data_IF_954653478260
#
_entry.id   IF_954653478260
#
_cell.length_a   1.000
_cell.length_b   1.000
_cell.length_c   1.000
_cell.angle_alpha   90.00
_cell.angle_beta   90.00
_cell.angle_gamma   90.00
#
_symmetry.space_group_name_H-M   'P 1'
#
loop_
_entity.id
_entity.type
_entity.pdbx_description
1 polymer ?
#
# COMPACT_ATOMS: atom_id res chain seq x y z
N UNK A 1 -33.48 57.71 -71.69
CA UNK A 1 -32.37 57.17 -72.36
C UNK A 1 -32.30 55.77 -72.08
N UNK A 2 -33.01 54.61 -72.67
CA UNK A 2 -32.72 53.29 -73.46
C UNK A 2 -31.51 52.66 -72.64
N UNK A 3 -32.06 51.64 -72.66
CA UNK A 3 -32.64 50.10 -72.40
C UNK A 3 -31.79 49.01 -72.35
N UNK A 4 -32.54 47.96 -72.42
CA UNK A 4 -31.99 46.92 -72.27
C UNK A 4 -32.18 45.64 -71.49
N UNK A 5 -33.25 44.81 -71.83
CA UNK A 5 -33.88 43.49 -71.65
C UNK A 5 -32.83 43.02 -72.02
N UNK A 6 -32.21 41.48 -71.28
CA UNK A 6 -32.42 40.19 -72.08
C UNK A 6 -31.94 39.15 -70.77
N UNK A 7 -32.75 38.50 -70.93
CA UNK A 7 -33.65 36.64 -69.80
C UNK A 7 -32.75 36.16 -71.07
N UNK A 8 -32.05 35.01 -70.66
CA UNK A 8 -32.17 32.99 -70.32
C UNK A 8 -30.78 32.86 -69.34
N UNK A 9 -31.20 31.68 -68.47
CA UNK A 9 -31.85 30.30 -69.03
C UNK A 9 -31.93 29.60 -67.59
N UNK A 10 -33.52 28.94 -66.97
CA UNK A 10 -32.75 27.87 -65.71
C UNK A 10 -32.22 26.82 -66.41
N UNK A 11 -31.25 26.43 -65.51
CA UNK A 11 -30.97 25.19 -65.46
C UNK A 11 -30.98 24.24 -63.94
N UNK A 12 -31.77 23.45 -64.15
CA UNK A 12 -31.88 22.92 -63.25
C UNK A 12 -30.87 21.55 -63.26
N UNK A 13 -29.99 21.52 -62.27
CA UNK A 13 -29.34 20.22 -61.66
C UNK A 13 -29.61 19.95 -60.65
N UNK A 14 -30.35 18.71 -60.84
CA UNK A 14 -30.39 17.82 -59.53
C UNK A 14 -29.13 16.83 -59.18
N UNK A 15 -28.84 17.01 -57.84
CA UNK A 15 -28.07 16.45 -57.11
C UNK A 15 -28.26 15.34 -56.03
N UNK A 16 -28.31 13.88 -56.35
CA UNK A 16 -28.53 13.24 -56.12
C UNK A 16 -27.93 13.08 -54.85
N UNK A 17 -28.09 13.01 -53.74
CA UNK A 17 -27.34 12.40 -52.27
C UNK A 17 -27.30 10.84 -52.26
N UNK A 18 -25.87 10.57 -52.37
CA UNK A 18 -25.94 9.03 -51.92
C UNK A 18 -25.58 9.26 -50.66
N UNK A 19 -26.31 8.63 -49.58
CA UNK A 19 -26.19 8.29 -48.22
C UNK A 19 -25.30 6.77 -48.33
N UNK A 20 -24.06 8.01 -48.09
CA UNK A 20 -22.94 6.52 -47.55
C UNK A 20 -23.26 5.90 -45.76
N UNK A 21 -23.41 4.91 -46.10
CA UNK A 21 -23.58 4.65 -44.25
C UNK A 21 -22.18 3.79 -44.08
N UNK A 22 -21.71 4.20 -43.35
CA UNK A 22 -19.73 4.34 -43.22
C UNK A 22 -20.27 3.55 -41.64
N UNK A 23 -20.21 1.73 -41.69
CA UNK A 23 -19.53 1.13 -40.67
C UNK A 23 -18.45 1.22 -40.50
N UNK A 24 -18.33 1.13 -38.89
CA UNK A 24 -17.09 0.62 -38.10
C UNK A 24 -16.21 2.06 -38.12
N UNK A 25 -15.94 2.82 -36.87
CA UNK A 25 -14.86 3.29 -36.40
C UNK A 25 -13.98 2.03 -36.20
N UNK A 26 -13.23 2.10 -36.79
CA UNK A 26 -11.67 1.39 -35.83
C UNK A 26 -11.28 2.53 -35.50
N UNK A 27 -10.62 2.18 -33.74
CA UNK A 27 -9.95 3.28 -33.35
C UNK A 27 -8.57 3.78 -34.20
N UNK A 28 -8.42 4.64 -35.06
CA UNK A 28 -7.48 5.04 -35.31
C UNK A 28 -6.47 5.89 -33.95
N UNK A 29 -5.46 4.78 -33.24
CA UNK A 29 -4.27 4.79 -32.65
C UNK A 29 -3.75 5.52 -33.37
N UNK A 30 -3.75 7.27 -33.86
CA UNK A 30 -2.54 7.41 -34.14
C UNK A 30 -1.11 6.92 -34.19
N UNK A 31 0.03 7.18 -34.71
CA UNK A 31 1.44 6.67 -33.93
C UNK A 31 1.41 7.43 -32.59
N UNK A 32 1.82 6.29 -31.73
CA UNK A 32 1.66 6.74 -30.35
C UNK A 32 3.84 7.68 -30.05
N UNK A 33 3.31 8.87 -30.14
CA UNK A 33 4.80 9.61 -29.23
C UNK A 33 5.12 9.06 -28.24
N UNK A 34 6.02 8.12 -28.28
CA UNK A 34 6.61 7.79 -27.30
C UNK A 34 7.35 6.74 -27.08
N UNK A 35 7.99 5.97 -25.93
CA UNK A 35 8.46 4.40 -25.82
C UNK A 35 7.54 3.95 -26.12
N UNK A 36 8.27 2.64 -27.12
CA UNK A 36 7.33 1.46 -27.08
C UNK A 36 7.90 -0.06 -25.80
N UNK A 37 8.74 0.60 -25.55
CA UNK A 37 9.30 -0.12 -24.33
C UNK A 37 9.29 0.47 -23.15
N UNK A 38 8.24 0.31 -21.77
CA UNK A 38 8.11 0.39 -20.88
C UNK A 38 8.42 0.05 -19.36
N UNK A 39 9.33 0.50 -18.65
CA UNK A 39 10.13 -0.04 -17.18
C UNK A 39 8.82 -0.07 -16.22
N UNK A 40 8.74 -0.84 -15.54
CA UNK A 40 8.45 -0.81 -13.81
C UNK A 40 9.35 -1.25 -13.03
N UNK A 41 9.75 -0.36 -12.41
CA UNK A 41 10.69 -0.71 -11.20
C UNK A 41 10.03 -1.05 -10.19
N UNK A 42 11.06 -1.65 -8.96
CA UNK A 42 10.60 -2.23 -7.50
C UNK A 42 12.14 -1.65 -6.71
N UNK A 43 11.21 -1.51 -5.25
CA UNK A 43 12.33 -0.81 -4.65
C UNK A 43 11.86 -1.17 -3.40
N UNK A 44 12.39 -2.54 -3.03
CA UNK A 44 11.91 -3.33 -1.44
C UNK A 44 13.43 -3.85 -0.63
N UNK A 45 13.29 -3.87 0.63
CA UNK A 45 14.27 -3.79 1.29
C UNK A 45 14.91 -5.71 1.05
N UNK A 46 15.63 -5.84 0.34
CA UNK A 46 16.30 -7.44 0.18
C UNK A 46 17.11 -8.30 1.41
N UNK A 47 17.84 -7.45 1.84
CA UNK A 47 18.64 -8.15 3.16
C UNK A 47 17.65 -7.98 4.27
N UNK A 48 18.52 -8.14 4.99
CA UNK A 48 18.14 -8.47 6.32
C UNK A 48 16.84 -9.14 7.23
N UNK A 49 15.94 -8.22 8.09
CA UNK A 49 14.83 -8.73 8.55
C UNK A 49 13.75 -8.51 7.90
N UNK A 50 13.30 -7.62 6.81
CA UNK A 50 12.64 -8.00 5.78
C UNK A 50 12.97 -9.04 4.38
N UNK A 51 14.13 -9.19 4.64
CA UNK A 51 15.19 -9.93 3.29
C UNK A 51 13.81 -10.86 2.80
N UNK A 52 13.01 -11.91 3.58
CA UNK A 52 12.66 -12.84 3.14
C UNK A 52 11.32 -12.71 2.85
N UNK A 53 10.43 -11.75 2.98
CA UNK A 53 9.05 -10.98 2.84
C UNK A 53 9.41 -10.16 1.46
N UNK A 54 10.59 -9.09 1.23
CA UNK A 54 10.58 -8.40 0.36
C UNK A 54 11.07 -9.49 -1.01
N UNK A 55 11.70 -10.68 -1.18
CA UNK A 55 12.04 -11.46 -1.80
C UNK A 55 10.66 -12.42 -2.10
N UNK A 56 9.56 -12.75 -1.55
CA UNK A 56 8.38 -12.57 -1.45
C UNK A 56 7.78 -11.95 -2.59
N UNK A 57 7.82 -11.01 -1.87
CA UNK A 57 6.87 -9.61 -2.66
C UNK A 57 7.49 -9.21 -4.45
N UNK A 58 8.88 -9.51 -4.37
CA UNK A 58 9.31 -9.47 -5.78
C UNK A 58 9.39 -10.74 -6.98
N UNK A 59 8.99 -11.93 -6.00
CA UNK A 59 8.36 -13.15 -6.88
C UNK A 59 6.64 -12.64 -7.17
N UNK A 60 5.92 -11.69 -6.31
CA UNK A 60 4.53 -12.11 -6.54
C UNK A 60 4.72 -10.50 -7.68
N UNK A 61 5.40 -10.10 -7.92
CA UNK A 61 5.80 -9.00 -9.01
C UNK A 61 5.98 -9.71 -10.42
N UNK A 62 6.96 -10.61 -10.28
CA UNK A 62 7.63 -11.43 -11.24
C UNK A 62 6.29 -12.44 -11.97
N UNK A 63 5.73 -12.75 -10.85
CA UNK A 63 4.66 -14.09 -11.23
C UNK A 63 3.76 -13.11 -11.92
N UNK A 64 3.01 -11.68 -11.30
CA UNK A 64 1.99 -10.47 -12.37
C UNK A 64 2.26 -10.74 -13.83
N UNK A 65 3.91 -10.08 -13.78
CA UNK A 65 4.65 -10.09 -15.30
C UNK A 65 4.33 -11.27 -16.29
N UNK A 66 5.14 -12.36 -15.64
CA UNK A 66 4.84 -13.57 -16.05
C UNK A 66 3.32 -14.10 -16.74
N UNK A 67 2.32 -13.59 -15.84
CA UNK A 67 0.78 -13.99 -16.55
C UNK A 67 0.23 -12.69 -17.15
N UNK A 68 1.18 -11.32 -17.17
CA UNK A 68 0.54 -10.18 -18.72
C UNK A 68 1.49 -10.91 -19.82
N UNK A 69 2.47 -11.87 -19.82
CA UNK A 69 3.39 -12.25 -21.15
C UNK A 69 4.43 -11.01 -21.31
N UNK A 70 4.43 -9.95 -20.47
CA UNK A 70 5.20 -9.07 -20.74
C UNK A 70 5.20 -8.00 -22.15
N UNK A 71 4.11 -7.64 -21.77
CA UNK A 71 2.81 -7.09 -23.46
C UNK A 71 1.55 -6.56 -23.11
N UNK A 72 1.72 -4.92 -23.22
CA UNK A 72 0.59 -4.72 -23.28
C UNK A 72 0.12 -3.96 -24.84
N UNK A 73 -0.86 -4.00 -25.48
CA UNK A 73 -0.91 -3.60 -26.86
C UNK A 73 -0.01 -4.10 -27.32
N UNK A 74 1.06 -3.35 -27.88
CA UNK A 74 1.80 -3.17 -29.13
C UNK A 74 3.08 -2.80 -27.99
N UNK A 75 2.71 -2.31 -26.44
CA UNK A 75 4.32 -1.99 -25.95
C UNK A 75 4.55 -3.10 -25.00
N UNK A 76 5.64 -2.91 -25.37
CA UNK A 76 6.74 -4.60 -24.38
C UNK A 76 7.02 -3.27 -22.72
N UNK A 77 6.69 -4.60 -21.88
CA UNK A 77 6.96 -3.99 -20.83
C UNK A 77 8.15 -5.14 -19.85
N UNK A 78 8.87 -4.02 -19.41
CA UNK A 78 9.83 -5.11 -18.33
C UNK A 78 9.54 -4.47 -16.68
N UNK A 79 10.08 -5.18 -16.24
CA UNK A 79 10.19 -5.51 -14.59
C UNK A 79 11.78 -5.07 -14.53
N UNK A 80 12.34 -4.34 -13.47
CA UNK A 80 13.38 -3.98 -12.76
C UNK A 80 13.15 -3.97 -11.13
N UNK A 81 14.03 -4.86 -10.63
CA UNK A 81 14.00 -5.02 -9.23
C UNK A 81 15.15 -4.31 -8.56
N UNK A 82 14.85 -3.20 -7.65
CA UNK A 82 15.88 -2.79 -6.92
C UNK A 82 16.33 -3.18 -5.58
N UNK A 83 17.51 -2.76 -4.51
CA UNK A 83 17.61 -3.02 -3.45
C UNK A 83 17.31 -1.51 -2.64
N UNK A 84 16.70 -1.56 -1.77
CA UNK A 84 16.40 -0.86 -0.97
C UNK A 84 17.58 -0.76 0.48
N UNK A 85 17.86 -2.15 0.69
CA UNK A 85 18.87 -2.66 1.81
C UNK A 85 20.53 -2.48 1.72
N UNK A 86 21.16 -2.63 2.41
CA UNK A 86 22.47 -3.29 2.05
C UNK A 86 22.76 -4.76 3.20
N UNK A 87 23.84 -5.39 2.57
CA UNK A 87 23.92 -6.69 3.61
C UNK A 87 24.37 -6.01 4.83
N UNK A 88 25.18 -4.96 5.18
CA UNK A 88 25.49 -4.23 6.56
C UNK A 88 24.58 -4.35 7.42
N UNK A 89 24.07 -3.16 7.01
CA UNK A 89 23.12 -2.42 7.37
C UNK A 89 21.90 -3.40 7.92
N UNK A 90 21.18 -4.80 6.85
CA UNK A 90 19.89 -5.61 7.15
C UNK A 90 19.23 -4.81 6.97
N UNK A 91 18.61 -3.54 6.45
CA UNK A 91 17.51 -2.95 6.19
C UNK A 91 17.38 -1.98 5.49
N UNK A 92 16.35 -1.07 4.86
CA UNK A 92 16.60 -0.46 4.06
C UNK A 92 17.33 0.87 4.53
N UNK A 93 17.86 1.72 3.90
CA UNK A 93 18.52 3.22 3.95
C UNK A 93 18.25 4.28 2.91
N UNK A 94 18.36 5.08 3.46
CA UNK A 94 18.02 6.45 2.84
C UNK A 94 18.79 6.79 1.44
N UNK A 95 19.83 6.48 1.47
CA UNK A 95 20.77 6.38 0.53
C UNK A 95 20.24 5.64 -0.62
N UNK A 96 19.91 4.62 -0.36
CA UNK A 96 19.62 3.68 -1.31
C UNK A 96 18.21 3.48 -1.73
N UNK A 97 17.18 4.02 -0.97
CA UNK A 97 15.65 4.48 -1.60
C UNK A 97 16.04 5.63 -2.10
N UNK A 98 16.78 6.98 -1.90
CA UNK A 98 16.94 7.75 -2.90
C UNK A 98 17.37 7.80 -4.35
N UNK A 99 18.62 6.54 -4.15
CA UNK A 99 19.51 5.84 -5.36
C UNK A 99 18.14 5.42 -6.28
N UNK A 100 17.71 4.53 -5.72
CA UNK A 100 16.50 3.80 -6.45
C UNK A 100 15.95 4.72 -7.16
N UNK A 101 15.03 5.70 -6.73
CA UNK A 101 14.47 6.52 -7.26
C UNK A 101 14.72 7.36 -8.04
N UNK A 102 15.97 7.91 -8.39
CA UNK A 102 16.41 8.48 -9.22
C UNK A 102 16.68 8.19 -10.32
N UNK A 103 17.35 6.63 -10.11
CA UNK A 103 17.44 5.32 -11.51
C UNK A 103 16.24 5.57 -11.78
N UNK A 104 14.92 5.15 -11.19
CA UNK A 104 13.81 5.37 -11.74
C UNK A 104 13.40 6.42 -12.69
N UNK A 105 13.54 7.36 -12.16
CA UNK A 105 13.12 8.39 -12.67
C UNK A 105 14.42 9.43 -13.88
N UNK A 106 15.20 8.76 -13.94
CA UNK A 106 16.23 8.66 -15.13
C UNK A 106 16.22 8.30 -16.38
N UNK A 107 15.39 6.95 -16.07
CA UNK A 107 14.75 6.51 -17.53
C UNK A 107 13.65 6.47 -17.87
N UNK A 108 13.81 6.97 -18.99
CA UNK A 108 12.49 7.76 -20.02
C UNK A 108 11.57 6.61 -19.99
N UNK A 109 11.86 5.13 -20.11
CA UNK A 109 11.13 4.20 -20.00
C UNK A 109 10.24 4.21 -18.91
N UNK A 110 10.64 4.56 -18.32
CA UNK A 110 9.70 4.02 -16.56
C UNK A 110 8.45 4.44 -16.53
N UNK A 111 7.42 3.92 -16.34
CA UNK A 111 6.43 4.11 -16.20
C UNK A 111 5.35 3.97 -14.72
N UNK A 112 6.00 3.05 -13.87
CA UNK A 112 5.63 2.91 -12.50
C UNK A 112 6.24 2.41 -11.87
N UNK A 113 6.66 2.93 -10.40
CA UNK A 113 7.50 2.29 -9.62
C UNK A 113 6.39 1.57 -8.20
N UNK A 114 6.92 0.42 -8.29
CA UNK A 114 6.41 0.12 -6.80
C UNK A 114 7.30 -0.33 -5.49
N UNK A 115 6.51 0.56 -4.50
CA UNK A 115 7.26 0.49 -3.32
C UNK A 115 6.77 2.04 -2.55
N UNK A 116 7.40 2.07 -1.57
CA UNK A 116 8.51 1.75 -0.80
C UNK A 116 8.21 0.12 -0.02
N UNK A 117 8.50 -0.56 0.90
CA UNK A 117 8.31 -1.48 1.63
C UNK A 117 7.60 -0.50 2.97
N UNK A 118 8.17 0.42 3.47
CA UNK A 118 8.40 1.40 4.64
C UNK A 118 7.22 2.46 4.62
N UNK A 119 7.01 3.26 5.11
CA UNK A 119 6.37 4.45 5.12
C UNK A 119 7.40 5.61 5.24
N UNK A 120 8.67 5.29 5.72
CA UNK A 120 9.41 6.21 5.77
C UNK A 120 10.16 6.40 4.61
N UNK A 121 10.39 5.20 4.43
CA UNK A 121 11.08 5.18 2.66
C UNK A 121 10.48 5.75 1.55
N UNK A 122 9.26 5.02 2.13
CA UNK A 122 8.01 5.79 0.52
C UNK A 122 8.23 7.55 0.76
N UNK A 123 8.56 8.04 2.28
CA UNK A 123 8.20 9.36 2.04
C UNK A 123 9.54 10.16 1.76
N UNK A 124 10.62 9.41 1.37
CA UNK A 124 12.02 9.81 0.56
C UNK A 124 12.02 9.95 -1.10
N UNK A 125 11.24 8.46 -1.37
CA UNK A 125 11.09 8.32 -2.68
C UNK A 125 10.32 8.62 -3.22
N UNK A 126 8.85 9.11 -3.00
CA UNK A 126 7.75 9.94 -3.27
C UNK A 126 7.99 10.85 -3.69
N UNK A 127 8.89 12.17 -3.36
CA UNK A 127 8.94 13.11 -3.85
C UNK A 127 9.38 13.46 -5.37
N UNK A 128 10.45 12.30 -5.55
CA UNK A 128 11.51 11.97 -6.59
C UNK A 128 10.54 11.58 -7.84
N UNK A 129 9.76 10.54 -7.58
CA UNK A 129 9.02 9.93 -8.58
C UNK A 129 7.92 10.93 -8.86
N UNK A 130 7.32 11.68 -7.84
CA UNK A 130 6.14 12.93 -8.33
C UNK A 130 7.34 13.91 -9.00
N UNK A 131 7.86 14.49 -8.89
CA UNK A 131 8.80 15.02 -9.75
C UNK A 131 8.75 14.60 -11.22
N UNK A 132 9.50 13.11 -11.13
CA UNK A 132 9.35 12.77 -12.23
C UNK A 132 8.37 12.05 -13.33
N UNK A 133 6.71 12.78 -12.35
CA UNK A 133 6.03 12.25 -13.13
C UNK A 133 5.38 10.97 -13.21
N UNK A 134 6.13 9.63 -12.06
CA UNK A 134 6.07 8.70 -12.47
C UNK A 134 5.21 8.20 -11.39
N UNK A 135 3.80 7.10 -11.85
CA UNK A 135 3.05 6.63 -10.98
C UNK A 135 3.32 5.56 -9.54
N UNK A 136 3.81 6.28 -8.26
CA UNK A 136 4.35 4.89 -7.69
C UNK A 136 3.34 4.39 -6.76
N UNK A 137 3.14 3.17 -6.59
CA UNK A 137 2.24 2.51 -5.66
C UNK A 137 2.50 1.68 -4.66
N UNK A 138 2.41 1.92 -3.18
CA UNK A 138 3.14 1.05 -2.32
C UNK A 138 1.92 -0.19 -1.92
N UNK A 139 2.41 -1.20 -1.90
CA UNK A 139 2.16 -2.54 -0.83
C UNK A 139 1.68 -2.58 0.16
N UNK A 140 2.64 -1.90 1.03
CA UNK A 140 2.61 -1.64 2.54
C UNK A 140 2.53 -0.38 3.27
N UNK A 141 3.14 0.65 2.34
CA UNK A 141 2.82 1.58 2.97
C UNK A 141 2.07 2.48 3.74
N UNK A 142 1.19 2.25 5.14
CA UNK A 142 -0.25 3.08 5.43
C UNK A 142 -0.16 4.17 6.00
N UNK A 143 1.15 5.05 6.37
CA UNK A 143 0.88 6.40 6.74
C UNK A 143 0.27 7.41 6.01
N UNK A 144 -0.97 7.78 6.81
CA UNK A 144 -1.45 8.72 6.25
C UNK A 144 -1.22 10.19 6.11
N UNK A 145 -0.31 10.49 5.82
CA UNK A 145 0.43 11.87 5.45
C UNK A 145 1.18 11.89 4.23
N UNK A 146 1.15 10.58 3.94
CA UNK A 146 1.39 10.33 2.34
C UNK A 146 0.09 11.15 1.72
N UNK A 147 -1.10 10.69 1.87
CA UNK A 147 -1.75 11.04 1.02
C UNK A 147 -3.17 11.78 1.51
N UNK A 148 -3.44 12.13 2.63
CA UNK A 148 -4.58 12.81 3.18
C UNK A 148 -3.56 14.22 4.08
N UNK A 149 -4.48 15.22 4.29
CA UNK A 149 -4.08 16.10 4.82
C UNK A 149 -4.36 15.91 6.07
N UNK A 150 -4.02 16.54 7.14
CA UNK A 150 -4.24 16.58 9.06
C UNK A 150 -3.42 15.31 9.27
N UNK A 151 -2.54 14.96 8.85
CA UNK A 151 -1.18 14.44 9.66
C UNK A 151 -0.68 15.13 10.21
N UNK A 152 0.49 14.91 11.63
CA UNK A 152 0.76 15.69 12.86
C UNK A 152 2.06 16.25 12.42
N UNK A 153 2.49 15.98 11.07
CA UNK A 153 3.58 17.19 10.47
C UNK A 153 3.03 18.29 9.44
N UNK A 154 3.60 19.62 9.78
CA UNK A 154 3.42 20.33 9.08
C UNK A 154 3.40 20.13 7.06
N UNK A 155 2.79 20.69 6.37
CA UNK A 155 3.15 20.69 4.96
C UNK A 155 2.91 19.40 4.44
N UNK A 156 2.35 18.34 5.20
CA UNK A 156 1.82 17.03 4.62
C UNK A 156 0.22 16.83 4.01
N UNK A 157 -0.01 16.17 3.16
CA UNK A 157 0.79 15.65 2.27
C UNK A 157 1.72 16.41 0.99
N UNK A 158 1.40 17.76 0.90
CA UNK A 158 1.83 18.27 -0.16
C UNK A 158 3.03 18.63 -0.12
N UNK A 159 3.95 18.31 0.62
CA UNK A 159 5.50 18.17 0.70
C UNK A 159 5.82 17.10 0.07
N UNK A 160 5.14 15.81 -0.20
CA UNK A 160 5.50 14.68 -1.04
C UNK A 160 5.04 15.25 -2.78
N UNK A 161 4.51 15.71 -3.16
CA UNK A 161 3.79 16.64 -4.34
C UNK A 161 4.47 17.42 -4.61
N UNK A 162 6.06 17.41 -5.12
CA UNK A 162 6.32 19.06 -5.75
C UNK A 162 5.63 19.30 -6.89
N UNK A 163 5.25 18.43 -7.42
CA UNK A 163 4.65 18.90 -8.98
C UNK A 163 3.48 19.68 -9.35
N UNK A 164 2.38 19.21 -7.68
CA UNK A 164 1.57 19.67 -7.61
C UNK A 164 0.86 18.56 -7.51
N UNK A 165 0.93 17.69 -8.47
CA UNK A 165 -0.28 16.61 -8.87
C UNK A 165 -0.27 15.51 -8.00
N UNK A 166 -1.23 14.57 -8.35
CA UNK A 166 -1.33 13.26 -7.26
C UNK A 166 -0.80 11.95 -8.39
N UNK A 167 0.87 11.53 -7.17
CA UNK A 167 1.26 10.48 -8.16
C UNK A 167 1.68 9.43 -7.60
N UNK A 168 0.80 9.11 -6.24
CA UNK A 168 1.14 8.20 -5.38
C UNK A 168 -0.58 7.17 -4.92
N UNK A 169 -0.47 6.13 -5.15
CA UNK A 169 -1.39 5.41 -4.21
C UNK A 169 -1.33 4.28 -3.56
N UNK A 170 -1.89 3.58 -2.68
CA UNK A 170 -1.49 2.14 -1.83
C UNK A 170 -2.43 1.09 -2.52
N UNK A 171 -2.23 0.25 -2.03
CA UNK A 171 -3.35 -1.21 -1.84
C UNK A 171 -3.35 -1.69 -0.79
N UNK A 172 -2.98 -1.27 0.27
CA UNK A 172 -3.53 -1.44 1.63
C UNK A 172 -4.06 -0.55 2.32
N UNK A 173 -4.83 -1.01 3.29
CA UNK A 173 -5.98 0.05 3.83
C UNK A 173 -4.63 1.25 5.26
N UNK A 174 -5.11 2.64 4.83
CA UNK A 174 -4.16 3.26 5.67
C UNK A 174 -4.41 3.71 7.19
N UNK A 175 -3.57 3.81 7.42
CA UNK A 175 -3.57 3.71 9.28
C UNK A 175 -4.48 4.44 9.95
N UNK A 176 -5.38 5.57 9.63
CA UNK A 176 -6.61 5.93 9.74
C UNK A 176 -7.81 4.74 10.07
N UNK A 177 -7.60 3.95 9.05
CA UNK A 177 -8.75 2.85 8.78
C UNK A 177 -8.10 1.68 10.11
N UNK A 178 -6.74 1.33 9.77
CA UNK A 178 -6.12 0.18 10.91
C UNK A 178 -6.18 0.19 11.91
N UNK A 179 -6.31 1.98 12.30
CA UNK A 179 -6.49 2.39 14.08
C UNK A 179 -8.64 2.26 14.36
N UNK A 180 -8.88 2.43 13.43
CA UNK A 180 -10.54 2.43 13.71
C UNK A 180 -10.37 0.44 13.52
N UNK A 181 -10.04 0.03 13.21
CA UNK A 181 -9.84 -1.84 13.33
C UNK A 181 -9.57 -2.29 14.37
N UNK A 182 -8.24 -1.50 14.76
CA UNK A 182 -7.57 -1.89 16.12
C UNK A 182 -8.58 -1.31 17.27
N UNK A 183 -8.78 -0.22 17.64
CA UNK A 183 -9.75 0.39 18.78
C UNK A 183 -11.29 -0.61 18.65
N UNK A 184 -11.90 -0.36 17.46
CA UNK A 184 -12.86 -1.79 17.34
C UNK A 184 -12.30 -3.03 18.00
N UNK A 185 -11.53 -3.55 17.41
CA UNK A 185 -10.75 -4.62 18.15
C UNK A 185 -10.73 -4.97 19.60
N UNK A 186 -10.17 -3.91 20.21
CA UNK A 186 -9.93 -3.45 21.53
C UNK A 186 -11.21 -3.71 22.03
N UNK A 187 -11.89 -3.00 22.04
CA UNK A 187 -13.80 -3.17 22.23
C UNK A 187 -14.19 -4.43 22.47
N UNK A 188 -13.82 -5.26 22.02
CA UNK A 188 -14.24 -6.67 21.45
C UNK A 188 -13.87 -7.16 22.48
N UNK A 189 -12.60 -6.90 23.54
CA UNK A 189 -12.26 -7.39 24.17
C UNK A 189 -12.29 -7.00 25.48
N UNK A 190 -13.27 -5.71 25.52
CA UNK A 190 -13.69 -5.28 26.73
C UNK A 190 -12.48 -3.78 27.24
N UNK A 191 -11.68 -3.80 26.28
CA UNK A 191 -10.46 -2.53 27.16
C UNK A 191 -11.25 -1.24 26.74
N UNK A 192 -11.28 -1.11 28.15
CA UNK A 192 -11.52 0.74 28.42
C UNK A 192 -10.29 1.77 28.47
N UNK A 193 -9.26 1.29 28.65
CA UNK A 193 -8.37 2.48 29.35
C UNK A 193 -6.99 1.39 28.39
N UNK A 194 -5.98 2.33 27.69
CA UNK A 194 -4.95 1.81 26.98
C UNK A 194 -4.02 2.42 27.72
N UNK A 195 -2.72 1.85 27.62
CA UNK A 195 -1.48 2.80 27.29
C UNK A 195 -1.07 2.20 26.02
N UNK A 196 -0.46 3.44 25.06
CA UNK A 196 -0.21 3.14 23.85
C UNK A 196 0.87 3.93 23.60
N UNK A 197 2.31 3.19 23.10
CA UNK A 197 3.78 3.67 23.05
C UNK A 197 4.02 3.72 21.39
N UNK A 198 4.84 4.26 21.20
CA UNK A 198 5.36 4.03 19.28
C UNK A 198 6.83 3.83 19.43
N UNK A 199 7.51 3.71 18.63
CA UNK A 199 8.43 3.97 17.98
C UNK A 199 8.79 5.48 17.76
N UNK A 200 9.88 5.61 17.34
CA UNK A 200 10.00 7.31 16.50
C UNK A 200 9.76 7.41 15.08
N UNK A 201 9.23 6.24 14.64
CA UNK A 201 9.25 6.18 13.03
C UNK A 201 7.91 6.91 12.10
N UNK A 202 7.98 7.26 10.96
CA UNK A 202 7.29 7.87 10.79
C UNK A 202 5.67 6.97 10.78
N UNK A 203 5.85 5.87 10.73
CA UNK A 203 4.76 4.22 10.53
C UNK A 203 4.16 4.60 11.92
N UNK A 204 5.14 4.31 13.07
CA UNK A 204 4.72 3.91 14.17
C UNK A 204 4.22 5.00 15.10
N UNK A 205 4.63 6.55 14.68
CA UNK A 205 4.18 7.60 15.12
C UNK A 205 2.70 8.12 14.79
N UNK A 206 2.37 8.19 13.59
CA UNK A 206 1.11 8.12 12.67
C UNK A 206 0.35 7.18 13.37
N UNK A 207 0.57 5.99 13.20
CA UNK A 207 -0.27 5.27 13.74
C UNK A 207 -1.08 5.22 15.20
N UNK A 208 0.29 6.24 15.90
CA UNK A 208 -0.07 5.96 17.21
C UNK A 208 -1.00 7.30 17.59
N UNK A 209 -0.59 8.63 16.34
CA UNK A 209 -1.52 9.73 16.42
C UNK A 209 -3.49 9.20 15.83
N UNK A 210 -3.13 8.15 14.69
CA UNK A 210 -4.98 8.07 14.42
C UNK A 210 -5.59 6.80 15.29
N UNK A 211 -4.87 6.02 16.09
CA UNK A 211 -5.41 5.30 17.53
C UNK A 211 -5.39 6.16 18.51
N UNK A 212 -4.84 7.26 18.99
CA UNK A 212 -5.48 8.25 20.07
C UNK A 212 -6.83 8.95 19.60
N UNK A 213 -6.91 9.25 17.91
CA UNK A 213 -7.92 9.84 17.65
C UNK A 213 -9.10 8.89 17.79
N UNK A 214 -9.08 7.76 17.34
CA UNK A 214 -10.15 7.18 16.80
C UNK A 214 -10.88 6.49 18.68
N UNK A 215 -9.52 5.94 19.68
CA UNK A 215 -9.92 5.76 20.72
C UNK A 215 -11.37 5.90 21.62
N UNK A 216 -11.65 7.83 21.78
CA UNK A 216 -12.28 7.75 22.66
C UNK A 216 -13.26 7.84 21.63
N UNK A 217 -13.64 7.73 20.43
CA UNK A 217 -15.07 7.55 19.64
C UNK A 217 -15.51 6.36 20.03
N UNK A 218 -14.93 5.34 20.77
CA UNK A 218 -15.69 3.86 21.05
C UNK A 218 -15.46 3.50 22.67
N UNK A 219 -15.42 5.05 22.71
CA UNK A 219 -14.80 4.53 24.66
C UNK A 219 -14.24 4.23 25.43
N UNK A 220 -12.92 4.28 24.36
CA UNK A 220 -11.52 3.96 25.14
C UNK A 220 -10.73 5.20 25.52
N UNK A 221 -9.75 5.17 26.89
CA UNK A 221 -9.29 6.27 27.14
C UNK A 221 -7.85 5.83 26.70
N UNK A 222 -7.43 7.02 26.11
CA UNK A 222 -5.95 6.78 25.69
C UNK A 222 -5.04 7.33 27.55
N UNK A 223 -4.04 6.66 27.81
CA UNK A 223 -3.89 7.19 29.52
C UNK A 223 -2.71 7.51 28.94
N UNK A 224 -1.73 7.12 28.05
CA UNK A 224 -0.10 7.24 27.89
C UNK A 224 -0.37 7.36 26.14
N UNK A 225 0.64 8.57 25.78
CA UNK A 225 1.45 8.03 24.72
C UNK A 225 2.13 8.71 24.76
N UNK A 226 3.16 8.32 24.21
CA UNK A 226 4.77 8.31 24.45
C UNK A 226 5.88 7.48 23.44
N UNK A 227 7.24 7.75 23.53
CA UNK A 227 7.43 7.36 22.21
C UNK A 227 8.96 6.38 22.74
N UNK A 228 9.34 5.78 22.58
CA UNK A 228 10.31 4.47 22.79
C UNK A 228 11.87 4.78 21.79
N UNK A 229 12.78 4.71 22.28
CA UNK A 229 13.91 4.31 21.42
C UNK A 229 13.74 2.73 21.13
N UNK A 230 13.53 2.09 20.58
CA UNK A 230 13.64 0.42 20.11
C UNK A 230 15.12 0.04 19.90
N UNK A 231 16.26 1.15 20.00
CA UNK A 231 17.65 0.85 20.13
C UNK A 231 17.63 -0.05 21.95
N UNK A 232 17.08 0.64 22.57
CA UNK A 232 17.21 0.42 23.73
C UNK A 232 17.58 -1.15 24.13
N UNK A 233 18.23 -1.41 24.97
CA UNK A 233 18.31 -2.76 25.17
C UNK A 233 17.49 -3.10 26.89
N UNK A 234 17.31 -2.28 27.83
CA UNK A 234 16.07 -2.16 28.65
C UNK A 234 14.95 -1.17 28.66
N UNK A 235 13.86 -1.74 29.22
CA UNK A 235 12.49 -1.18 29.21
C UNK A 235 11.53 -0.75 30.85
N UNK A 236 12.58 -1.65 31.68
CA UNK A 236 12.11 -2.15 32.86
C UNK A 236 11.33 -0.70 33.13
N UNK A 237 12.21 0.66 33.43
CA UNK A 237 11.68 1.52 34.09
C UNK A 237 10.17 2.16 32.87
N UNK A 238 10.23 2.10 31.77
CA UNK A 238 9.22 2.30 31.07
C UNK A 238 7.61 1.36 31.64
N UNK A 239 7.93 0.11 31.17
CA UNK A 239 7.26 -0.58 31.75
C UNK A 239 6.34 -0.72 32.66
N UNK A 240 7.45 0.31 34.10
CA UNK A 240 6.58 0.45 35.58
C UNK A 240 6.08 1.49 35.13
N UNK A 241 6.33 2.07 34.38
CA UNK A 241 5.11 3.48 34.88
C UNK A 241 4.08 3.01 33.57
N UNK A 242 4.02 2.07 32.82
CA UNK A 242 2.53 1.67 32.13
C UNK A 242 1.94 1.06 32.93
N UNK A 243 2.35 -0.05 34.19
CA UNK A 243 1.46 -0.13 35.02
C UNK A 243 1.14 0.23 36.35
N UNK A 244 1.78 1.79 36.32
CA UNK A 244 1.72 2.23 37.74
C UNK A 244 0.39 3.33 37.00
N UNK A 245 -0.43 3.12 35.74
CA UNK A 245 -1.52 4.10 35.35
C UNK A 245 -2.71 2.95 35.00
N UNK A 246 -2.49 1.33 35.50
CA UNK A 246 -3.14 0.92 35.92
C UNK A 246 -4.10 0.72 34.51
N UNK A 247 -3.55 0.25 33.38
CA UNK A 247 -4.36 -0.11 32.24
C UNK A 247 -5.28 -1.51 31.91
N UNK A 248 -6.22 -1.64 31.18
CA UNK A 248 -6.39 -2.53 30.38
C UNK A 248 -5.64 -3.61 29.79
N UNK A 249 -4.91 -2.88 28.70
CA UNK A 249 -4.21 -3.11 27.53
C UNK A 249 -3.09 -2.27 27.86
N UNK A 250 -1.96 -2.28 26.76
CA UNK A 250 -1.25 -1.89 26.00
C UNK A 250 -0.65 -2.13 24.54
N UNK A 251 -0.62 -0.78 23.64
CA UNK A 251 -0.39 -1.35 22.63
C UNK A 251 1.12 -0.47 22.29
N UNK A 252 1.70 -1.25 21.52
CA UNK A 252 2.92 -0.64 20.34
C UNK A 252 2.31 -0.13 19.46
N UNK A 253 2.68 0.70 19.02
CA UNK A 253 2.79 1.01 17.67
C UNK A 253 4.29 1.45 16.97
N UNK A 254 4.49 0.48 15.84
CA UNK A 254 6.16 0.50 15.20
C UNK A 254 6.34 -0.51 14.71
N UNK A 255 7.24 -0.99 13.96
CA UNK A 255 8.03 -1.87 13.17
C UNK A 255 8.14 -3.17 14.24
N UNK A 256 8.54 -4.07 13.78
CA UNK A 256 8.85 -5.28 14.01
C UNK A 256 9.85 -5.52 14.11
N UNK A 257 10.43 -5.46 15.75
CA UNK A 257 12.15 -5.25 15.70
C UNK A 257 12.51 -6.07 17.04
N UNK A 258 13.70 -6.37 17.39
CA UNK A 258 14.21 -6.94 18.43
C UNK A 258 14.02 -6.21 20.05
N UNK A 259 13.76 -4.71 19.77
CA UNK A 259 12.97 -4.12 20.37
C UNK A 259 11.92 -3.66 21.11
N UNK A 260 10.89 -4.10 19.90
CA UNK A 260 9.70 -4.08 19.96
C UNK A 260 9.42 -5.59 20.65
N UNK A 261 9.98 -6.35 20.57
CA UNK A 261 9.71 -7.60 21.13
C UNK A 261 10.22 -7.56 22.97
N UNK A 262 11.53 -6.93 23.11
CA UNK A 262 11.86 -6.75 24.51
C UNK A 262 10.91 -5.19 25.24
N UNK A 263 9.92 -4.66 24.73
CA UNK A 263 9.12 -3.63 24.83
C UNK A 263 8.23 -4.47 25.14
N UNK A 264 7.27 -5.30 24.68
CA UNK A 264 6.39 -6.21 25.03
C UNK A 264 6.83 -7.23 26.18
N UNK A 265 7.59 -7.71 26.31
CA UNK A 265 8.41 -8.39 27.40
C UNK A 265 8.29 -7.74 28.49
N UNK A 266 8.94 -6.87 28.69
CA UNK A 266 9.37 -6.23 30.13
C UNK A 266 7.57 -5.53 30.46
N UNK A 267 6.62 -5.24 29.48
CA UNK A 267 5.56 -4.67 29.93
C UNK A 267 4.62 -5.82 30.77
N UNK A 268 5.04 -6.98 29.69
CA UNK A 268 4.23 -8.66 30.37
C UNK A 268 4.99 -8.91 31.65
N UNK A 269 5.74 -8.57 32.01
CA UNK A 269 6.66 -8.87 33.01
C UNK A 269 6.30 -7.59 34.53
N UNK A 270 5.99 -6.35 34.21
CA UNK A 270 5.33 -5.79 34.86
C UNK A 270 4.30 -5.46 35.53
N UNK A 271 3.10 -6.15 34.64
CA UNK A 271 1.55 -6.50 34.51
C UNK A 271 1.86 -7.61 34.02
N UNK A 272 1.52 -8.79 34.43
CA UNK A 272 0.81 -10.07 33.85
C UNK A 272 -0.67 -10.40 33.10
N UNK A 273 -1.33 -9.41 33.88
CA UNK A 273 -2.74 -9.40 33.37
C UNK A 273 -3.11 -8.57 32.24
N UNK A 274 -2.45 -7.55 31.67
CA UNK A 274 -2.04 -6.82 30.62
C UNK A 274 -2.69 -7.65 28.96
N UNK A 275 -3.70 -7.35 29.02
CA UNK A 275 -3.99 -7.30 27.23
C UNK A 275 -3.00 -6.84 25.96
N UNK A 276 -2.14 -7.26 25.41
CA UNK A 276 -1.13 -6.91 24.42
C UNK A 276 -1.55 -6.65 22.98
N UNK A 277 -1.31 -5.66 22.43
CA UNK A 277 -2.10 -5.49 21.01
C UNK A 277 -0.37 -4.74 19.92
N UNK A 278 -1.20 -5.24 19.12
CA UNK A 278 0.08 -4.98 18.02
C UNK A 278 -0.63 -4.54 16.76
N UNK A 279 -0.08 -4.19 15.94
CA UNK A 279 -0.43 -2.99 14.33
C UNK A 279 0.07 -4.77 13.28
N UNK A 280 -0.35 -4.27 11.94
CA UNK A 280 0.19 -5.27 11.13
C UNK A 280 1.67 -5.55 11.24
N UNK A 281 2.72 -4.38 11.20
CA UNK A 281 3.88 -4.71 11.30
C UNK A 281 4.45 -5.40 12.16
N UNK A 282 3.95 -6.28 13.24
CA UNK A 282 4.11 -7.22 13.92
C UNK A 282 3.46 -8.76 13.79
N UNK A 283 2.70 -8.41 12.14
CA UNK A 283 1.57 -9.83 12.92
C UNK A 283 2.04 -10.41 11.63
N UNK A 284 3.40 -10.86 12.03
CA UNK A 284 3.88 -11.97 11.22
C UNK A 284 4.19 -13.35 12.08
N UNK A 285 5.07 -14.22 11.69
CA UNK A 285 5.32 -15.72 12.25
C UNK A 285 6.68 -15.78 13.18
N UNK A 286 7.57 -14.73 12.36
CA UNK A 286 9.10 -14.40 13.07
C UNK A 286 8.86 -13.81 14.33
N UNK A 287 8.30 -12.83 14.04
CA UNK A 287 7.78 -12.24 15.53
C UNK A 287 6.98 -13.07 16.57
N UNK A 288 6.06 -13.27 16.28
CA UNK A 288 5.65 -14.46 17.37
C UNK A 288 7.17 -15.17 17.90
N UNK A 289 7.19 -15.68 17.18
CA UNK A 289 8.36 -16.59 17.87
C UNK A 289 9.87 -15.91 18.37
N UNK A 290 9.72 -14.87 18.11
CA UNK A 290 10.55 -14.12 19.14
C UNK A 290 10.48 -13.71 20.54
N UNK A 291 9.42 -13.65 20.61
CA UNK A 291 8.30 -13.81 21.89
C UNK A 291 8.66 -14.84 22.92
N UNK A 292 8.79 -14.69 24.08
CA UNK A 292 8.30 -15.58 25.03
C UNK A 292 7.00 -16.10 25.05
N UNK A 293 6.44 -17.27 25.19
CA UNK A 293 5.39 -18.20 25.08
C UNK A 293 4.22 -17.11 25.77
N UNK A 294 4.49 -16.91 27.07
CA UNK A 294 3.59 -16.37 27.92
C UNK A 294 3.11 -15.06 27.46
N UNK A 295 4.01 -14.24 26.73
CA UNK A 295 4.12 -13.09 26.23
C UNK A 295 2.55 -12.88 25.03
N UNK A 296 3.48 -14.16 24.33
CA UNK A 296 2.62 -14.23 22.69
C UNK A 296 1.14 -14.40 22.88
N UNK A 297 0.61 -15.35 23.93
CA UNK A 297 -0.42 -15.84 24.21
C UNK A 297 -1.43 -14.57 24.66
N UNK A 298 -0.77 -13.08 25.01
CA UNK A 298 -1.72 -12.04 26.16
C UNK A 298 -2.05 -11.66 24.75
N UNK A 299 -1.13 -11.72 22.80
CA UNK A 299 -0.85 -11.15 21.60
C UNK A 299 -2.57 -11.04 21.26
N UNK A 300 -2.76 -9.71 21.01
CA UNK A 300 -3.43 -9.40 19.56
C UNK A 300 -3.36 -8.75 18.95
N UNK A 301 -3.47 -9.04 17.27
CA UNK A 301 -2.58 -8.14 16.33
C UNK A 301 -3.86 -8.20 15.03
N UNK A 302 -3.45 -7.30 14.42
CA UNK A 302 -4.37 -7.10 13.16
C UNK A 302 -3.77 -7.45 11.90
N UNK A 303 -4.52 -7.90 11.00
CA UNK A 303 -3.45 -8.20 9.47
C UNK A 303 -4.09 -7.69 8.41
N UNK A 304 -3.68 -7.15 7.26
CA UNK A 304 -4.59 -6.95 5.86
C UNK A 304 -5.17 -8.09 5.27
N UNK A 305 -5.03 -9.16 5.30
CA UNK A 305 -4.96 -10.22 4.90
C UNK A 305 -5.76 -11.34 5.74
N UNK A 306 -6.85 -11.23 4.97
CA UNK A 306 -7.89 -12.62 5.65
C UNK A 306 -7.21 -14.24 5.62
N UNK A 307 -7.10 -15.12 6.65
CA UNK A 307 -6.85 -16.72 6.40
C UNK A 307 -7.36 -16.83 5.21
N UNK A 308 -6.59 -17.75 4.18
CA UNK A 308 -7.05 -18.64 3.44
C UNK A 308 -8.66 -18.53 2.96
N UNK A 309 -8.95 -19.46 4.11
CA UNK A 309 -10.23 -20.05 3.72
C UNK A 309 -11.67 -18.99 3.49
N UNK A 310 -11.18 -17.63 4.10
CA UNK A 310 -11.86 -16.23 4.17
C UNK A 310 -11.34 -15.26 2.93
N UNK A 311 -10.28 -15.99 2.16
CA UNK A 311 -9.73 -14.90 1.06
C UNK A 311 -10.80 -15.17 -0.22
N UNK A 312 -10.74 -14.39 -0.94
CA UNK A 312 -11.27 -14.24 -2.56
C UNK A 312 -10.79 -15.51 -2.95
N UNK A 313 -11.38 -15.92 -4.04
CA UNK A 313 -11.44 -17.14 -4.83
C UNK A 313 -9.97 -17.21 -5.48
N UNK A 314 -9.59 -15.33 -5.90
CA UNK A 314 -8.24 -15.17 -7.09
C UNK A 314 -7.34 -15.06 -6.22
N UNK A 315 -7.28 -14.74 -4.77
CA UNK A 315 -6.40 -14.72 -3.51
C UNK A 315 -5.52 -16.63 -3.52
N UNK A 316 -7.14 -17.56 -3.28
CA UNK A 316 -6.32 -18.63 -3.06
C UNK A 316 -5.51 -19.39 -4.67
N UNK A 317 -6.16 -19.05 -5.71
CA UNK A 317 -5.90 -19.24 -6.85
C UNK A 317 -4.13 -18.75 -7.23
N UNK A 318 -4.09 -17.30 -6.37
CA UNK A 318 -2.48 -16.90 -6.59
C UNK A 318 -2.21 -17.78 -6.11
N UNK A 319 -1.91 -17.91 -4.59
CA UNK A 319 -1.50 -18.69 -3.41
C UNK A 319 -1.00 -20.16 -3.90
N UNK A 320 -1.72 -20.71 -4.84
CA UNK A 320 -1.90 -21.94 -5.77
C UNK A 320 -0.58 -21.78 -6.44
N UNK A 321 -0.58 -20.64 -7.53
CA UNK A 321 0.20 -20.68 -8.75
C UNK A 321 1.53 -20.04 -8.27
N UNK A 322 1.87 -19.02 -6.93
CA UNK A 322 3.11 -19.19 -6.37
C UNK A 322 3.62 -19.90 -5.47
N UNK A 323 2.99 -20.96 -5.13
CA UNK A 323 3.73 -21.88 -4.83
C UNK A 323 4.21 -22.83 -5.58
N UNK A 324 3.16 -23.34 -6.52
CA UNK A 324 3.66 -24.03 -8.11
C UNK A 324 4.99 -23.39 -8.62
N UNK A 325 5.31 -22.11 -8.61
CA UNK A 325 6.41 -21.09 -9.39
C UNK A 325 7.53 -21.42 -8.24
N UNK A 326 7.09 -21.27 -7.12
CA UNK A 326 8.68 -21.07 -6.23
C UNK A 326 8.85 -21.67 -5.25
N UNK A 327 8.11 -22.70 -5.16
CA UNK A 327 7.87 -23.54 -3.94
C UNK A 327 7.73 -23.75 -2.69
N UNK A 328 7.10 -22.60 -2.19
CA UNK A 328 6.81 -22.36 -0.85
C UNK A 328 4.95 -21.79 -0.68
N UNK A 329 4.52 -21.45 0.31
CA UNK A 329 3.85 -20.33 0.50
C UNK A 329 4.03 -18.71 0.44
N UNK A 330 3.45 -18.04 0.02
CA UNK A 330 3.56 -16.52 0.35
C UNK A 330 3.43 -15.83 1.29
N UNK A 331 4.27 -15.37 1.58
CA UNK A 331 4.36 -14.10 2.88
C UNK A 331 2.80 -13.10 2.87
N UNK A 332 1.96 -12.75 3.51
CA UNK A 332 0.28 -12.16 3.02
C UNK A 332 1.34 -10.68 2.24
N UNK A 333 2.11 -9.97 2.33
CA UNK A 333 2.28 -8.83 1.50
C UNK A 333 2.38 -9.21 0.09
N UNK A 334 3.08 -10.60 -0.40
CA UNK A 334 3.17 -10.89 -1.57
C UNK A 334 1.62 -10.75 -2.60
N UNK A 335 0.62 -10.91 -2.12
CA UNK A 335 -0.36 -11.01 -2.16
C UNK A 335 -0.75 -8.98 -2.63
N UNK A 336 -0.26 -7.89 -1.88
CA UNK A 336 -0.85 -6.96 -2.13
C UNK A 336 0.10 -6.07 -3.17
N UNK A 337 1.58 -7.08 -3.10
CA UNK A 337 2.58 -6.86 -4.40
C UNK A 337 2.07 -7.39 -5.57
N UNK A 338 1.65 -8.05 -5.85
CA UNK A 338 0.89 -8.80 -7.03
C UNK A 338 0.22 -7.85 -7.36
N UNK A 339 -1.47 -7.42 -6.34
CA UNK A 339 -2.40 -7.09 -6.85
C UNK A 339 -1.62 -5.41 -7.43
N UNK A 340 -0.41 -4.69 -6.63
CA UNK A 340 -0.31 -3.47 -6.93
C UNK A 340 0.39 -3.56 -8.49
N UNK A 341 0.81 -4.41 -8.90
CA UNK A 341 1.52 -4.92 -10.53
C UNK A 341 0.48 -5.28 -11.32
N UNK A 342 -0.58 -5.70 -11.19
CA UNK A 342 -1.63 -6.18 -11.46
C UNK A 342 -2.54 -4.87 -11.85
N UNK A 343 -2.30 -3.74 -10.86
CA UNK A 343 -3.44 -2.59 -11.15
C UNK A 343 -2.64 -1.65 -12.28
N UNK A 344 -1.04 -1.72 -11.92
CA UNK A 344 -0.43 -0.57 -13.16
C UNK A 344 -0.39 -1.37 -14.57
N UNK A 345 -0.11 -2.38 -14.48
CA UNK A 345 -0.83 -2.84 -15.79
C UNK A 345 -1.92 -2.94 -16.58
N UNK A 346 -2.88 -2.80 -16.01
CA UNK A 346 -4.78 -2.74 -15.89
C UNK A 346 -4.40 -1.48 -16.04
N UNK A 347 -3.88 -0.63 -15.56
CA UNK A 347 -3.98 0.57 -15.73
C UNK A 347 -3.48 1.54 -17.15
N UNK A 348 -2.22 1.03 -17.57
CA UNK A 348 -1.27 1.08 -19.24
C UNK A 348 -2.43 0.65 -19.64
N UNK A 349 -3.00 -0.78 -19.42
CA UNK A 349 -4.30 -1.16 -20.68
C UNK A 349 -5.48 0.00 -20.42
N UNK A 350 -5.44 0.79 -19.74
CA UNK A 350 -7.14 1.44 -19.43
C UNK A 350 -6.67 2.69 -20.21
N UNK A 351 -5.23 3.18 -19.98
CA UNK A 351 -4.77 4.40 -21.10
C UNK A 351 -4.78 4.10 -22.31
N UNK A 352 -5.11 2.80 -23.07
CA UNK A 352 -5.37 2.94 -24.33
C UNK A 352 -4.19 3.44 -25.22
N UNK A 353 -4.34 4.36 -26.13
CA UNK A 353 -3.17 4.57 -26.79
C UNK A 353 -2.26 5.22 -26.41
N UNK A 354 -2.63 5.75 -25.06
CA UNK A 354 -1.45 6.49 -24.58
C UNK A 354 -0.86 5.50 -23.21
N UNK A 355 -0.66 4.37 -23.19
CA UNK A 355 -0.54 3.74 -22.37
C UNK A 355 0.94 4.34 -21.92
N UNK A 356 1.83 4.32 -22.67
CA UNK A 356 3.29 4.92 -23.04
C UNK A 356 3.29 6.49 -22.02
N UNK A 357 2.34 6.97 -22.02
CA UNK A 357 2.02 8.85 -20.55
C UNK A 357 2.07 8.48 -19.54
N UNK A 358 2.78 9.14 -19.20
CA UNK A 358 3.20 8.73 -17.30
C UNK A 358 2.03 9.45 -16.96
N UNK A 359 1.25 10.18 -17.45
CA UNK A 359 -0.09 11.10 -17.18
C UNK A 359 -1.12 10.46 -17.29
N UNK A 360 -1.48 9.62 -18.39
CA UNK A 360 -2.50 9.43 -18.50
C UNK A 360 -2.85 7.44 -17.92
N UNK A 361 -1.69 7.10 -17.84
CA UNK A 361 -1.57 5.85 -16.58
C UNK A 361 -1.83 6.31 -15.00
N UNK A 362 -1.11 7.56 -14.51
CA UNK A 362 -1.70 7.68 -13.22
C UNK A 362 -3.01 8.59 -13.57
N UNK A 363 -4.22 8.74 -14.42
CA UNK A 363 -5.30 9.33 -14.26
C UNK A 363 -6.33 8.03 -14.90
N UNK A 364 -5.47 6.78 -14.84
CA UNK A 364 -6.26 5.42 -15.43
C UNK A 364 -6.10 4.89 -14.28
N UNK A 365 -5.11 5.34 -13.17
CA UNK A 365 -4.91 4.48 -11.97
C UNK A 365 -6.03 5.08 -11.02
N UNK A 366 -6.17 6.48 -10.48
CA UNK A 366 -6.85 6.69 -9.90
C UNK A 366 -8.45 7.00 -10.56
N UNK A 367 -8.49 6.15 -11.83
CA UNK A 367 -10.04 6.23 -11.92
C UNK A 367 -10.79 4.81 -11.71
N UNK A 368 -10.02 4.07 -10.96
CA UNK A 368 -10.05 2.49 -10.69
C UNK A 368 -11.29 2.95 -10.13
N UNK A 369 -12.50 2.46 -9.79
CA UNK A 369 -13.65 1.78 -9.17
C UNK A 369 -14.27 -0.03 -9.30
N UNK A 370 -14.61 0.05 -8.41
CA UNK A 370 -15.15 -1.56 -8.10
C UNK A 370 -14.20 -2.52 -8.69
N UNK A 371 -12.86 -2.48 -8.47
CA UNK A 371 -12.23 -3.56 -9.19
C UNK A 371 -12.13 -4.50 -8.63
N UNK A 372 -12.23 -6.01 -9.01
CA UNK A 372 -12.39 -7.33 -8.66
C UNK A 372 -10.78 -7.42 -8.15
N UNK A 373 -10.41 -7.73 -6.90
CA UNK A 373 -8.61 -8.21 -7.12
C UNK A 373 -8.41 -9.64 -6.03
N UNK A 374 -7.26 -10.24 -6.00
CA UNK A 374 -7.00 -11.12 -5.07
C UNK A 374 -7.58 -10.42 -3.92
N UNK A 375 -7.23 -9.07 -3.48
CA UNK A 375 -7.52 -8.24 -2.38
C UNK A 375 -8.71 -8.37 -2.31
N UNK A 376 -10.12 -8.20 -2.69
CA UNK A 376 -11.35 -8.25 -3.01
C UNK A 376 -11.84 -6.75 -3.89
N UNK A 377 -13.21 -6.54 -3.77
CA UNK A 377 -13.29 -5.33 -4.32
C UNK A 377 -13.02 -4.35 -3.82
N UNK A 378 -12.34 -3.09 -4.63
CA UNK A 378 -12.30 -2.06 -3.95
C UNK A 378 -11.89 -0.59 -4.70
N UNK A 379 -12.08 0.47 -4.98
CA UNK A 379 -12.09 1.32 -5.38
C UNK A 379 -10.29 1.94 -4.80
N UNK A 380 -9.97 3.29 -5.77
CA UNK A 380 -9.15 4.11 -5.00
C UNK A 380 -10.20 5.44 -5.13
N UNK A 381 -9.69 6.40 -4.24
CA UNK A 381 -10.17 7.45 -3.47
C UNK A 381 -9.03 8.65 -4.61
N UNK A 382 -9.72 9.53 -4.69
CA UNK A 382 -8.95 11.40 -4.95
C UNK A 382 -7.38 11.31 -4.18
N UNK A 383 -7.65 10.78 -3.26
CA UNK A 383 -6.30 10.76 -2.41
C UNK A 383 -5.19 9.60 -2.95
N UNK A 384 -5.54 8.65 -3.73
CA UNK A 384 -4.77 7.39 -3.78
C UNK A 384 -5.20 6.23 -3.05
N UNK A 385 -5.96 6.37 -2.23
CA UNK A 385 -6.21 5.13 -0.95
C UNK A 385 -7.37 4.41 -1.70
N UNK A 386 -6.90 2.79 -1.30
CA UNK A 386 -7.84 2.22 -1.12
C UNK A 386 -8.91 1.99 -0.54
N UNK A 387 -9.94 1.55 -1.11
CA UNK A 387 -11.44 1.40 -0.40
C UNK A 387 -11.41 0.06 0.33
N UNK A 388 -10.72 -0.76 0.84
CA UNK A 388 -10.51 -2.15 1.73
C UNK A 388 -10.34 -1.85 3.26
N UNK A 389 -11.28 -2.01 3.87
CA UNK A 389 -11.56 -1.96 4.98
C UNK A 389 -11.63 -3.29 5.90
N UNK A 390 -11.41 -4.03 5.65
CA UNK A 390 -11.63 -5.61 6.67
C UNK A 390 -10.02 -6.32 6.55
N UNK A 391 -9.99 -6.44 8.00
CA UNK A 391 -8.78 -6.66 8.56
C UNK A 391 -9.05 -8.08 9.23
N UNK A 392 -7.88 -9.16 9.42
CA UNK A 392 -8.05 -10.43 10.34
C UNK A 392 -7.81 -9.42 11.73
N UNK A 393 -8.22 -9.85 13.01
CA UNK A 393 -7.96 -9.92 13.90
C UNK A 393 -7.57 -10.81 14.60
N UNK A 394 -6.31 -11.03 14.85
CA UNK A 394 -5.40 -12.67 15.44
C UNK A 394 -4.89 -12.55 16.95
N UNK A 395 -4.91 -13.32 17.62
CA UNK A 395 -3.98 -14.16 18.58
C UNK A 395 -3.60 -14.81 18.00
N UNK A 396 -1.92 -14.27 18.87
CA UNK A 396 -0.53 -15.02 18.49
C UNK A 396 -0.64 -16.47 19.84
N UNK A 397 -0.30 -17.38 18.75
CA UNK A 397 -0.20 -18.70 19.21
C UNK A 397 1.49 -19.37 18.92
N UNK A 398 1.70 -20.54 19.79
CA UNK A 398 3.06 -21.40 19.44
C UNK A 398 3.03 -22.07 18.46
N UNK A 399 2.00 -21.60 17.57
CA UNK A 399 1.71 -22.47 15.83
C UNK A 399 1.57 -21.14 14.81
N UNK A 400 2.06 -20.25 15.34
CA UNK A 400 1.34 -18.76 14.86
C UNK A 400 0.03 -17.85 14.48
N UNK A 401 -0.24 -17.02 14.17
CA UNK A 401 -1.42 -16.52 14.16
C UNK A 401 -2.64 -17.33 13.84
N UNK A 402 -3.88 -16.92 14.60
CA UNK A 402 -4.46 -17.42 14.58
C UNK A 402 -5.96 -16.57 14.74
N UNK A 403 -6.57 -16.47 13.63
CA UNK A 403 -8.20 -15.67 13.87
C UNK A 403 -8.93 -16.04 14.80
N UNK A 404 -8.86 -14.77 15.28
CA UNK A 404 -10.15 -14.68 16.59
C UNK A 404 -11.49 -13.68 15.59
N UNK A 405 -11.46 -12.66 14.84
CA UNK A 405 -12.63 -11.71 14.56
C UNK A 405 -12.09 -11.42 13.07
N UNK A 406 -12.75 -11.65 12.15
CA UNK A 406 -13.01 -10.63 10.81
C UNK A 406 -13.32 -9.31 11.80
N UNK A 407 -12.84 -8.15 11.22
CA UNK A 407 -12.89 -6.86 11.48
C UNK A 407 -13.01 -6.15 10.40
N UNK A 408 -14.20 -5.32 10.31
CA UNK A 408 -14.97 -4.51 9.43
C UNK A 408 -15.06 -2.93 9.41
N UNK A 409 -14.01 -1.76 9.02
CA UNK A 409 -14.31 -0.45 9.68
C UNK A 409 -15.18 -0.36 8.63
N UNK A 410 -16.77 0.63 8.90
CA UNK A 410 -17.23 1.35 8.31
C UNK A 410 -16.76 2.56 7.35
N UNK A 411 -17.20 2.36 6.10
CA UNK A 411 -16.82 3.82 5.58
C UNK A 411 -16.99 5.34 6.04
#
# INVERSE_FOLDING_TARGET
MAGGLRAVGACVLTVAALAVAGCGGADDAGPQDGPSTLTIYSSLPLHGVDGERSHDMVNAIKLAFQESGGKIGPLSVTYVSLDSSTPKDGTWTSDRVLDNARTAVRDLNAIAYIGDLDSAATALSLPLTNEGHILQISPSSTYDGLTRPGGSRPAEPERFYPSGQRTFGRVVAADHVQAAALVGYMKTQGVRRVALLSDRDLYGGGLAEQLAAAAPREGIQVLDRGDVDVRKRDFSDRAADVAKLDPDAFMFAGEASPGAARIYEAVAEADPRLLLFGSDAVADDAFVRSLPVAVARRMRVIAPALPPRLQPRAAREFDARFRATFGGPPVPEALQAYEATRLVLDSIRAAGGRGNDRAAVTDAFFATRDRRSVLGTYSIDRFGDTSLNTFAGDRMTRSGLVLDKVLRVKP
#
